data_IF_940425274579
#
_entry.id   IF_940425274579
#
_cell.length_a   1.000
_cell.length_b   1.000
_cell.length_c   1.000
_cell.angle_alpha   90.00
_cell.angle_beta   90.00
_cell.angle_gamma   90.00
#
_symmetry.space_group_name_H-M   'P 1'
#
loop_
_entity.id
_entity.type
_entity.pdbx_description
1 polymer ?
#
# COMPACT_ATOMS: atom_id res chain seq x y z
N UNK A 1 1.43 -21.30 -25.63
CA UNK A 1 0.03 -20.37 -24.90
C UNK A 1 0.84 -20.10 -23.44
N UNK A 2 1.25 -19.70 -22.68
CA UNK A 2 2.29 -19.31 -22.01
C UNK A 2 1.58 -19.12 -20.90
N UNK A 3 1.12 -20.27 -20.09
CA UNK A 3 0.65 -20.24 -18.75
C UNK A 3 1.59 -19.82 -18.05
N UNK A 4 1.72 -18.71 -17.53
CA UNK A 4 3.27 -17.90 -16.82
C UNK A 4 3.02 -19.21 -15.88
N UNK A 5 4.45 -18.98 -15.60
CA UNK A 5 4.92 -20.31 -13.96
C UNK A 5 4.41 -20.13 -12.75
N UNK A 6 3.04 -20.42 -12.16
CA UNK A 6 2.72 -20.02 -11.17
C UNK A 6 4.23 -19.67 -9.95
N UNK A 7 4.35 -18.64 -8.89
CA UNK A 7 4.84 -18.67 -7.75
C UNK A 7 4.82 -20.33 -7.20
N UNK A 8 6.33 -20.43 -7.24
CA UNK A 8 6.67 -21.80 -5.98
C UNK A 8 5.74 -21.67 -4.69
N UNK A 9 5.00 -22.74 -4.26
CA UNK A 9 4.43 -22.15 -3.14
C UNK A 9 4.81 -21.76 -1.63
N UNK A 10 6.05 -21.52 -1.33
CA UNK A 10 7.05 -21.57 -0.46
C UNK A 10 7.43 -19.72 -0.97
N UNK A 11 7.37 -19.06 -2.05
CA UNK A 11 7.35 -17.83 -2.46
C UNK A 11 6.13 -17.07 -2.25
N UNK A 12 4.87 -17.68 -2.68
CA UNK A 12 4.01 -17.05 -2.67
C UNK A 12 3.38 -16.73 -0.94
N UNK A 13 3.83 -18.12 -0.48
CA UNK A 13 3.35 -17.30 1.04
C UNK A 13 4.61 -16.76 1.75
N UNK A 14 5.86 -16.51 1.53
CA UNK A 14 6.58 -15.54 1.95
C UNK A 14 6.14 -14.45 1.35
N UNK A 15 5.70 -13.96 0.33
CA UNK A 15 5.49 -12.65 -0.15
C UNK A 15 3.97 -12.40 0.34
N UNK A 16 2.98 -13.23 0.94
CA UNK A 16 1.50 -12.33 1.52
C UNK A 16 2.18 -12.87 2.59
N UNK A 17 3.19 -13.21 3.51
CA UNK A 17 3.33 -13.09 4.83
C UNK A 17 4.01 -11.55 5.17
N UNK A 18 5.15 -11.08 4.23
CA UNK A 18 5.40 -9.93 3.92
C UNK A 18 4.74 -8.75 3.85
N UNK A 19 3.91 -8.83 3.06
CA UNK A 19 2.75 -7.85 2.74
C UNK A 19 1.83 -7.44 3.86
N UNK A 20 1.21 -9.11 4.53
CA UNK A 20 1.00 -9.10 5.82
C UNK A 20 1.60 -8.44 7.05
N UNK A 21 2.91 -8.39 7.15
CA UNK A 21 3.57 -7.59 8.37
C UNK A 21 3.58 -6.20 8.22
N UNK A 22 3.78 -6.05 6.80
CA UNK A 22 4.08 -4.59 6.11
C UNK A 22 2.83 -3.72 6.29
N UNK A 23 1.68 -4.15 6.33
CA UNK A 23 0.19 -3.78 7.24
C UNK A 23 -0.04 -3.79 8.38
N UNK A 24 0.28 -4.93 9.54
CA UNK A 24 -0.37 -5.07 10.36
C UNK A 24 1.12 -5.66 11.49
N UNK A 25 2.64 -5.18 11.56
CA UNK A 25 3.38 -5.70 11.93
C UNK A 25 4.65 -4.53 12.26
N UNK A 26 4.58 -3.66 12.75
CA UNK A 26 5.51 -2.53 12.20
C UNK A 26 5.60 -1.79 11.21
N UNK A 27 5.07 -2.19 10.16
CA UNK A 27 5.77 -2.15 8.44
C UNK A 27 4.82 -0.73 8.24
N UNK A 28 5.66 -0.23 6.78
CA UNK A 28 5.20 1.28 6.54
C UNK A 28 3.69 1.65 6.18
N UNK A 29 2.87 0.42 5.72
CA UNK A 29 1.52 0.37 5.33
C UNK A 29 0.95 0.12 6.76
N UNK A 30 1.08 0.74 8.29
CA UNK A 30 0.30 0.83 8.98
C UNK A 30 -0.97 1.17 9.02
N UNK A 31 -0.96 2.42 8.06
CA UNK A 31 -2.23 3.25 7.85
C UNK A 31 -3.12 2.55 7.40
N UNK A 32 -3.25 1.52 6.58
CA UNK A 32 -4.05 0.55 6.03
C UNK A 32 -4.38 -0.50 6.53
N UNK A 33 -4.18 -0.89 8.24
CA UNK A 33 -4.38 -1.98 8.97
C UNK A 33 -6.18 -1.65 9.81
N UNK A 34 -6.94 -2.75 9.69
CA UNK A 34 -8.20 -2.65 9.97
C UNK A 34 -8.49 -3.57 11.00
N UNK A 35 -8.81 -3.82 12.49
CA UNK A 35 -9.20 -4.58 13.65
C UNK A 35 -10.01 -5.70 13.53
N UNK A 36 -9.21 -7.00 13.18
CA UNK A 36 -10.53 -7.93 12.53
C UNK A 36 -10.25 -8.24 11.15
N UNK A 37 -9.59 -7.52 10.37
CA UNK A 37 -9.77 -7.55 9.26
C UNK A 37 -8.32 -7.86 8.62
N UNK A 38 -7.54 -8.89 8.13
CA UNK A 38 -6.54 -9.04 8.05
C UNK A 38 -5.83 -8.17 6.38
N UNK A 39 -5.62 -7.22 6.15
CA UNK A 39 -4.93 -6.55 5.08
C UNK A 39 -4.17 -7.17 4.34
N UNK A 40 -3.47 -7.20 3.71
CA UNK A 40 -1.95 -7.67 3.31
C UNK A 40 -1.76 -6.25 2.01
N UNK A 41 -0.59 -5.42 2.27
CA UNK A 41 -0.10 -4.34 1.37
C UNK A 41 0.92 -4.19 1.15
N UNK A 42 1.32 -3.13 0.42
CA UNK A 42 2.83 -2.26 0.12
C UNK A 42 2.16 -1.07 0.02
N UNK A 43 3.10 0.07 0.83
CA UNK A 43 3.43 1.31 0.29
C UNK A 43 4.52 1.05 -1.09
N UNK A 44 4.35 2.57 -1.60
CA UNK A 44 5.45 2.82 -2.92
C UNK A 44 4.91 4.83 -2.32
N UNK A 45 6.38 5.11 -2.39
CA UNK A 45 6.58 6.50 -2.98
C UNK A 45 7.45 7.04 -4.07
N UNK A 46 7.05 7.42 -5.05
CA UNK A 46 7.57 7.20 -6.93
C UNK A 46 8.45 9.17 -6.59
N UNK A 47 8.97 9.40 -7.01
CA UNK A 47 9.76 10.12 -7.33
C UNK A 47 9.38 10.84 -8.22
N UNK A 48 8.75 12.08 -8.73
CA UNK A 48 8.27 13.02 -9.79
C UNK A 48 9.02 13.50 -10.69
N UNK A 49 10.53 13.62 -10.24
CA UNK A 49 11.89 14.09 -10.96
C UNK A 49 13.15 14.18 -10.74
N UNK A 50 13.63 14.37 -11.35
CA UNK A 50 15.27 13.66 -11.19
C UNK A 50 16.00 14.93 -9.73
N UNK A 51 16.88 14.08 -8.84
CA UNK A 51 17.70 14.52 -8.25
C UNK A 51 18.05 15.70 -8.04
N UNK A 52 18.46 15.68 -9.25
CA UNK A 52 19.24 17.08 -9.49
C UNK A 52 18.22 18.52 -9.72
N UNK A 53 16.93 18.50 -10.45
CA UNK A 53 16.08 18.86 -10.53
C UNK A 53 15.29 19.37 -8.79
N UNK A 54 14.91 18.60 -8.32
CA UNK A 54 14.67 18.45 -6.96
C UNK A 54 15.84 18.95 -6.04
N UNK A 55 16.86 18.96 -6.31
CA UNK A 55 17.71 19.50 -5.08
C UNK A 55 17.94 21.37 -5.90
N UNK A 56 17.33 21.65 -7.04
CA UNK A 56 17.79 23.21 -7.69
C UNK A 56 16.11 23.98 -7.01
N UNK A 57 15.33 22.66 -7.21
CA UNK A 57 14.12 23.41 -6.24
C UNK A 57 14.21 23.93 -5.14
N UNK A 58 14.55 23.28 -4.02
CA UNK A 58 15.08 23.26 -2.95
C UNK A 58 15.87 23.89 -2.58
N UNK A 59 17.50 24.47 -3.06
CA UNK A 59 17.84 25.81 -3.26
C UNK A 59 16.88 27.09 -3.13
N UNK A 60 16.09 27.16 -4.04
CA UNK A 60 14.99 27.96 -4.26
C UNK A 60 13.59 28.08 -3.55
N UNK A 61 13.90 27.16 -2.07
CA UNK A 61 12.79 27.22 -1.32
C UNK A 61 11.67 26.53 -1.82
N UNK A 62 11.72 25.64 -2.46
CA UNK A 62 10.47 25.21 -2.88
C UNK A 62 10.78 23.71 -3.03
N UNK A 63 9.80 22.83 -3.03
CA UNK A 63 9.65 21.17 -2.64
C UNK A 63 8.58 20.63 -3.46
N UNK A 64 9.24 19.54 -3.91
CA UNK A 64 8.10 18.47 -4.43
C UNK A 64 7.94 17.13 -4.17
N UNK A 65 6.60 17.09 -3.86
CA UNK A 65 6.69 15.48 -3.02
C UNK A 65 6.25 14.70 -3.93
N UNK A 66 6.71 13.41 -3.35
CA UNK A 66 6.82 12.13 -3.90
C UNK A 66 5.17 12.04 -3.92
N UNK A 67 4.80 10.90 -5.20
CA UNK A 67 3.57 10.40 -5.39
C UNK A 67 3.32 9.52 -4.23
N UNK A 68 2.29 9.07 -3.30
CA UNK A 68 2.19 8.59 -2.36
C UNK A 68 0.99 7.48 -2.77
N UNK A 69 1.64 6.24 -2.81
CA UNK A 69 1.36 4.61 -3.17
C UNK A 69 1.01 3.79 -2.39
N UNK A 70 -0.23 3.49 -2.46
CA UNK A 70 -0.54 1.74 -1.79
C UNK A 70 -1.82 0.99 -2.40
N UNK A 71 -0.89 -0.82 -2.43
CA UNK A 71 -1.51 -1.60 -3.20
C UNK A 71 -1.63 -2.87 -2.56
N UNK A 72 -3.15 -3.02 -1.73
CA UNK A 72 -3.37 -4.00 -0.84
C UNK A 72 -4.39 -4.69 -1.30
N UNK A 73 -4.82 -6.26 -0.39
CA UNK A 73 -5.81 -6.70 -0.61
C UNK A 73 -6.36 -7.12 0.84
N UNK A 74 -7.27 -8.01 0.85
CA UNK A 74 -7.99 -8.48 2.10
C UNK A 74 -9.56 -8.99 2.04
N UNK A 75 -10.18 -9.78 2.91
CA UNK A 75 -8.72 -10.73 4.03
C UNK A 75 -7.28 -11.36 3.37
N UNK A 76 -6.52 -11.52 4.18
CA UNK A 76 -5.52 -12.52 3.75
C UNK A 76 -5.90 -13.74 3.09
N UNK A 77 -6.05 -14.49 3.95
CA UNK A 77 -7.43 -15.82 3.52
C UNK A 77 -8.48 -15.71 2.85
N UNK A 78 -8.95 -15.95 1.78
CA UNK A 78 -9.90 -15.83 0.37
C UNK A 78 -9.79 -14.35 0.31
N UNK A 79 -8.83 -13.95 -0.25
CA UNK A 79 -9.47 -12.44 -0.29
C UNK A 79 -10.28 -12.06 -1.15
N UNK A 80 -10.86 -11.05 -0.62
CA UNK A 80 -12.33 -10.51 -1.54
C UNK A 80 -12.57 -8.78 -1.94
N UNK A 81 -11.15 -8.26 -1.69
CA UNK A 81 -11.15 -7.11 -2.40
C UNK A 81 -9.74 -6.77 -2.69
N UNK A 82 -9.51 -5.96 -3.64
CA UNK A 82 -8.24 -5.25 -4.15
C UNK A 82 -8.16 -3.71 -4.05
N UNK A 83 -7.07 -2.91 -3.12
CA UNK A 83 -7.59 -1.55 -2.89
C UNK A 83 -6.10 -1.04 -3.63
N UNK A 84 -6.15 -0.28 -4.70
CA UNK A 84 -4.93 0.52 -4.98
C UNK A 84 -5.18 2.41 -4.69
N UNK A 85 -4.30 2.97 -3.96
CA UNK A 85 -4.12 4.33 -3.88
C UNK A 85 -3.05 4.89 -4.42
N UNK A 86 -3.38 5.75 -5.14
CA UNK A 86 -2.18 6.76 -5.76
C UNK A 86 -2.80 8.09 -5.75
N UNK A 87 -1.88 9.08 -4.32
CA UNK A 87 -1.97 10.54 -4.59
C UNK A 87 -1.11 11.25 -4.73
N UNK A 88 -1.58 11.81 -6.03
CA UNK A 88 -0.46 12.81 -6.93
C UNK A 88 0.29 13.74 -6.19
N UNK A 89 1.57 14.16 -5.94
CA UNK A 89 2.46 14.59 -4.90
C UNK A 89 2.03 14.46 -3.53
N UNK A 90 1.56 13.47 -3.04
CA UNK A 90 0.99 12.82 -1.46
C UNK A 90 1.95 12.94 -0.35
N UNK A 91 3.28 12.40 -0.99
CA UNK A 91 4.32 12.58 -0.62
C UNK A 91 4.82 10.62 0.26
N UNK A 92 4.98 10.49 1.07
CA UNK A 92 4.83 9.16 1.55
C UNK A 92 4.11 8.58 1.61
N UNK A 93 3.87 6.71 0.79
CA UNK A 93 2.61 6.00 0.82
C UNK A 93 2.59 5.67 2.09
N UNK A 94 3.08 5.25 2.80
CA UNK A 94 2.63 4.80 4.56
C UNK A 94 2.02 6.33 4.82
N UNK A 95 2.13 7.68 5.11
CA UNK A 95 1.62 8.64 5.61
C UNK A 95 0.53 9.07 4.71
N UNK A 96 -0.33 8.88 3.86
CA UNK A 96 -0.60 9.37 2.71
C UNK A 96 -2.11 8.41 2.05
N UNK A 97 -1.64 7.55 1.25
CA UNK A 97 -2.30 6.68 0.51
C UNK A 97 -2.48 5.44 1.40
N UNK A 98 -1.71 4.89 2.28
CA UNK A 98 -2.08 3.88 3.61
C UNK A 98 -3.19 4.05 4.39
N UNK A 99 -3.42 5.30 4.97
CA UNK A 99 -4.67 5.28 5.68
C UNK A 99 -5.59 5.64 4.51
N UNK A 100 -6.14 6.05 3.41
CA UNK A 100 -6.94 6.28 2.58
C UNK A 100 -7.54 4.78 2.38
N UNK A 101 -6.28 3.81 2.06
CA UNK A 101 -6.58 2.37 1.88
C UNK A 101 -7.23 1.95 3.13
N UNK A 102 -6.93 2.23 4.08
CA UNK A 102 -7.55 1.49 5.27
C UNK A 102 -9.01 1.55 5.96
N UNK A 103 -9.47 3.18 5.45
CA UNK A 103 -11.05 3.28 5.43
C UNK A 103 -11.54 2.91 4.14
N UNK A 104 -11.23 2.50 3.25
CA UNK A 104 -12.16 1.44 1.98
C UNK A 104 -12.16 0.15 2.55
N UNK A 105 -10.89 -0.53 3.41
CA UNK A 105 -10.53 -1.77 3.86
C UNK A 105 -11.84 -1.36 5.02
N UNK A 106 -12.21 -0.77 5.60
CA UNK A 106 -12.57 -0.72 6.92
C UNK A 106 -14.26 -0.40 6.38
N UNK A 107 -15.06 0.26 5.37
CA UNK A 107 -16.19 1.01 5.33
C UNK A 107 -16.10 -0.59 4.35
N UNK A 108 -15.67 -1.41 3.37
CA UNK A 108 -15.70 -2.49 3.32
C UNK A 108 -16.02 -4.01 4.23
N UNK A 109 -15.32 -3.77 5.24
CA UNK A 109 -15.30 -4.75 6.15
C UNK A 109 -16.66 -5.00 6.79
N UNK A 110 -17.24 -3.88 7.17
CA UNK A 110 -18.42 -3.45 7.86
C UNK A 110 -19.94 -3.67 6.99
N UNK A 111 -19.43 -3.76 5.51
CA UNK A 111 -20.77 -4.16 4.73
C UNK A 111 -20.73 -5.61 4.69
N UNK A 112 -19.52 -6.24 4.49
CA UNK A 112 -19.96 -7.74 4.35
C UNK A 112 -19.82 -9.08 6.08
N UNK A 113 -19.39 -7.65 6.94
CA UNK A 113 -19.58 -8.27 8.09
C UNK A 113 -20.54 -7.19 9.03
N UNK A 114 -21.75 -7.03 8.86
CA UNK A 114 -22.27 -6.26 9.68
C UNK A 114 -22.25 -6.59 11.03
N UNK A 115 -22.02 -5.86 12.14
CA UNK A 115 -22.15 -5.43 13.56
C UNK A 115 -23.27 -6.16 13.52
#
# INVERSE_FOLDING_TARGET
EAAGAALGRAAYESVIAGMWRSANDGGTGQGARVEGFDVCGKTGSTQTMSRESAAALARAGREVKTHSWFSGFAPRVGPRIVVTVLVEFGGGGGATAAPVAGRIFEAFAREIEPR
#
